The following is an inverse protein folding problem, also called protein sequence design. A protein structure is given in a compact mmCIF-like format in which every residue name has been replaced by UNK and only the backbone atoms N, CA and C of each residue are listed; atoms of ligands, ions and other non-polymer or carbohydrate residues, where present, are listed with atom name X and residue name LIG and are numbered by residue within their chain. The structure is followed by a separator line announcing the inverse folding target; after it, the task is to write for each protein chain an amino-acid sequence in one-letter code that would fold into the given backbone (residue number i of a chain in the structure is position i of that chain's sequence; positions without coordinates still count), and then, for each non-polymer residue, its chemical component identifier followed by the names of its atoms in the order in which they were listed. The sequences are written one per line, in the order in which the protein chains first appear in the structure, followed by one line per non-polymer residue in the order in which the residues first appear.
data_IF_522569461723
#
_entry.id   IF_522569461723
#
_cell.length_a   1.000
_cell.length_b   1.000
_cell.length_c   1.000
_cell.angle_alpha   90.00
_cell.angle_beta   90.00
_cell.angle_gamma   90.00
#
_symmetry.space_group_name_H-M   'P 1'
#
loop_
_entity.id
_entity.type
_entity.pdbx_description
1 polymer ?
#
# COMPACT_ATOMS: atom_id res chain seq x y z
N UNK A 1 -58.77 26.02 -8.34
CA UNK A 1 -57.58 25.55 -8.65
C UNK A 1 -56.19 26.12 -8.75
N UNK A 2 -55.53 25.20 -8.04
CA UNK A 2 -53.95 25.27 -7.95
C UNK A 2 -53.40 24.47 -6.96
N UNK A 3 -53.14 23.11 -7.54
CA UNK A 3 -52.51 22.22 -7.18
C UNK A 3 -51.05 21.55 -7.58
N UNK A 4 -50.00 22.78 -7.93
CA UNK A 4 -48.93 22.68 -8.45
C UNK A 4 -47.30 23.61 -7.27
N UNK A 5 -46.68 22.74 -6.97
CA UNK A 5 -45.42 23.20 -6.10
C UNK A 5 -44.87 23.04 -4.78
N UNK A 6 -45.43 21.56 -4.30
CA UNK A 6 -44.64 20.95 -3.70
C UNK A 6 -44.60 18.91 -3.75
N UNK A 7 -44.01 18.98 -4.39
CA UNK A 7 -43.47 17.41 -5.10
C UNK A 7 -41.93 16.95 -5.95
N UNK A 8 -41.35 18.59 -5.84
CA UNK A 8 -39.93 18.37 -6.50
C UNK A 8 -38.76 18.36 -5.03
N UNK A 9 -38.89 18.71 -3.94
CA UNK A 9 -37.89 18.46 -3.02
C UNK A 9 -37.73 17.79 -2.47
N UNK A 10 -37.56 16.57 -2.75
CA UNK A 10 -37.41 14.58 -2.19
C UNK A 10 -36.29 14.23 -3.31
N UNK A 11 -35.55 15.18 -4.05
CA UNK A 11 -35.05 14.23 -4.91
C UNK A 11 -33.37 13.94 -4.99
N UNK A 12 -33.06 15.73 -3.82
CA UNK A 12 -31.59 16.57 -4.10
C UNK A 12 -31.24 16.59 -2.76
N UNK A 13 -31.73 15.36 -2.05
CA UNK A 13 -30.94 15.21 -0.45
C UNK A 13 -30.38 14.13 -0.29
N UNK A 14 -30.04 12.83 -1.45
CA UNK A 14 -29.06 11.47 -1.48
C UNK A 14 -27.97 12.24 -2.66
N UNK A 15 -27.75 13.62 -2.74
CA UNK A 15 -26.36 13.94 -3.16
C UNK A 15 -25.47 14.39 -2.13
N UNK A 16 -25.52 14.06 -0.30
CA UNK A 16 -24.69 14.08 0.19
C UNK A 16 -23.69 12.92 -0.30
N UNK A 17 -22.60 13.65 -1.34
CA UNK A 17 -21.04 12.63 -1.12
C UNK A 17 -21.20 11.38 -0.81
N UNK A 18 -21.49 10.75 -1.36
CA UNK A 18 -20.27 9.37 -1.40
C UNK A 18 -19.22 10.04 -1.84
N UNK A 19 -18.35 10.58 0.15
CA UNK A 19 -17.25 10.91 0.15
C UNK A 19 -16.70 8.86 0.02
N UNK A 20 -15.96 8.90 -0.97
CA UNK A 20 -15.50 7.42 -1.54
C UNK A 20 -14.85 7.29 -0.09
N UNK A 21 -15.12 6.18 0.33
CA UNK A 21 -13.89 5.54 1.31
C UNK A 21 -12.33 5.72 0.31
N UNK A 22 -11.37 6.51 1.13
CA UNK A 22 -10.41 6.65 0.75
C UNK A 22 -10.13 4.52 -0.12
N UNK A 23 -10.22 4.88 -1.63
CA UNK A 23 -9.91 3.06 -1.61
C UNK A 23 -9.23 3.09 -1.71
N UNK A 24 -9.40 1.25 -0.85
CA UNK A 24 -8.36 0.53 -0.91
C UNK A 24 -7.15 0.38 -2.41
N UNK A 25 -5.93 0.02 -1.91
CA UNK A 25 -5.02 -0.14 -3.05
C UNK A 25 -3.97 -1.05 -2.30
N UNK A 26 -3.76 -1.90 -3.75
CA UNK A 26 -2.38 -2.46 -3.58
C UNK A 26 -1.34 -1.44 -4.05
N UNK A 27 -0.43 -1.51 -2.91
CA UNK A 27 0.93 -0.34 -3.17
C UNK A 27 1.82 -1.66 -3.16
N UNK A 28 2.83 -1.72 -4.12
CA UNK A 28 3.83 -2.75 -4.46
C UNK A 28 5.00 -1.37 -4.65
N UNK A 29 6.55 -2.11 -3.90
CA UNK A 29 7.43 -1.53 -3.85
C UNK A 29 8.51 -2.66 -4.77
N UNK A 30 8.80 -2.43 -5.61
CA UNK A 30 9.82 -3.37 -5.88
C UNK A 30 11.27 -2.79 -5.92
N UNK A 31 12.22 -3.62 -5.35
CA UNK A 31 13.87 -3.23 -5.52
C UNK A 31 14.54 -4.40 -5.73
N UNK A 32 15.63 -3.57 -6.64
CA UNK A 32 16.98 -4.69 -6.77
C UNK A 32 18.09 -4.31 -6.36
N UNK A 33 19.38 -4.76 -6.28
CA UNK A 33 20.57 -4.53 -6.10
C UNK A 33 21.77 -5.50 -5.19
N UNK A 34 22.38 -5.31 -4.64
CA UNK A 34 23.41 -6.06 -3.89
C UNK A 34 23.45 -5.84 -2.38
N UNK A 35 24.20 -7.27 -1.84
CA UNK A 35 23.49 -7.17 -0.33
C UNK A 35 25.00 -6.72 -0.05
N UNK A 36 24.58 -5.91 1.36
CA UNK A 36 25.89 -5.06 2.13
C UNK A 36 26.42 -6.51 2.88
N UNK A 37 27.65 -5.77 3.29
CA UNK A 37 28.65 -6.85 4.03
C UNK A 37 27.93 -6.79 5.91
N UNK A 38 28.13 -8.09 5.94
CA UNK A 38 27.31 -8.92 7.15
C UNK A 38 26.10 -9.49 6.87
N UNK A 39 25.54 -9.02 5.59
CA UNK A 39 24.06 -10.09 4.96
C UNK A 39 24.26 -11.82 5.35
N UNK A 40 23.42 -12.02 5.80
CA UNK A 40 23.66 -14.23 6.20
C UNK A 40 21.84 -14.58 6.36
N UNK A 41 22.35 -15.87 5.54
CA UNK A 41 20.78 -16.72 5.31
C UNK A 41 21.23 -17.82 6.40
N UNK A 42 21.31 -17.17 7.93
CA UNK A 42 21.23 -18.30 9.06
C UNK A 42 19.73 -19.62 9.13
N UNK A 43 18.51 -19.18 8.63
CA UNK A 43 17.66 -20.65 8.50
C UNK A 43 17.73 -20.75 6.85
N UNK A 44 18.94 -20.63 6.12
CA UNK A 44 18.69 -21.37 4.41
C UNK A 44 17.91 -20.88 3.51
N UNK A 45 16.83 -19.92 4.14
CA UNK A 45 15.78 -19.84 3.20
C UNK A 45 15.74 -19.36 1.78
N UNK A 46 17.40 -18.77 1.29
CA UNK A 46 17.92 -19.04 -0.52
C UNK A 46 18.68 -19.92 -0.83
N UNK A 47 19.17 -20.90 0.06
CA UNK A 47 19.71 -22.07 0.13
C UNK A 47 21.08 -21.41 -1.04
N UNK A 48 21.59 -20.34 -0.65
CA UNK A 48 22.93 -19.79 -1.54
C UNK A 48 24.11 -19.82 -1.01
N UNK A 49 24.50 -20.56 0.53
CA UNK A 49 25.04 -20.48 1.72
C UNK A 49 25.10 -19.40 2.07
N UNK A 50 25.85 -19.72 3.51
CA UNK A 50 25.47 -18.66 4.98
C UNK A 50 25.85 -16.96 4.43
N UNK A 51 27.14 -17.48 3.69
CA UNK A 51 27.48 -15.73 3.41
C UNK A 51 26.46 -15.18 2.28
N UNK A 52 25.52 -14.13 2.38
CA UNK A 52 24.90 -13.30 1.39
C UNK A 52 25.49 -12.14 0.91
N UNK A 53 27.03 -11.90 1.42
CA UNK A 53 27.37 -10.48 1.06
C UNK A 53 27.61 -10.38 -0.51
N UNK A 54 27.24 -9.37 -1.10
CA UNK A 54 27.99 -9.14 -2.23
C UNK A 54 26.68 -9.59 -3.74
N UNK A 55 25.66 -10.52 -2.84
CA UNK A 55 25.07 -11.08 -3.75
C UNK A 55 23.92 -10.35 -4.34
N UNK A 56 23.45 -10.30 -5.82
CA UNK A 56 22.48 -9.63 -6.34
C UNK A 56 20.76 -10.01 -5.74
N UNK A 57 20.14 -9.03 -5.22
CA UNK A 57 19.10 -9.30 -4.59
C UNK A 57 17.75 -8.65 -5.43
N UNK A 58 16.95 -9.39 -5.45
CA UNK A 58 15.37 -8.18 -6.20
C UNK A 58 14.32 -8.67 -4.79
N UNK A 59 13.91 -7.37 -4.45
CA UNK A 59 12.63 -8.00 -3.20
C UNK A 59 11.58 -7.27 -3.68
N UNK A 60 10.38 -7.41 -3.31
CA UNK A 60 8.85 -7.07 -3.61
C UNK A 60 8.46 -7.07 -2.29
N UNK A 61 7.64 -6.25 -2.34
CA UNK A 61 6.76 -5.66 -0.56
C UNK A 61 5.53 -5.12 -1.38
N UNK A 62 4.38 -5.64 -0.95
CA UNK A 62 2.59 -5.08 -1.20
C UNK A 62 2.29 -5.03 0.22
N UNK A 63 1.35 -3.46 -0.06
CA UNK A 63 0.58 -3.54 1.31
C UNK A 63 -0.21 -3.78 0.44
N UNK A 64 -1.99 -3.42 1.14
CA UNK A 64 -3.42 -3.68 1.52
C UNK A 64 -3.81 -2.09 2.17
N UNK A 65 -4.10 -1.19 1.50
CA UNK A 65 -4.00 -0.33 2.16
C UNK A 65 -5.73 -0.11 3.01
N UNK A 66 -6.26 -1.11 2.46
CA UNK A 66 -7.47 -1.33 3.17
C UNK A 66 -7.45 -1.64 4.53
N UNK A 67 -6.36 -2.28 4.72
CA UNK A 67 -5.89 -3.26 6.34
C UNK A 67 -5.29 -2.19 7.20
N UNK A 68 -5.10 -0.69 6.89
CA UNK A 68 -4.34 0.34 7.45
C UNK A 68 -5.36 1.44 7.83
N UNK A 69 -5.89 0.88 9.58
CA UNK A 69 -7.14 1.36 9.76
C UNK A 69 -6.67 3.51 9.82
N UNK A 70 -5.16 3.30 10.46
CA UNK A 70 -4.61 4.47 11.38
C UNK A 70 -3.77 5.51 9.67
N UNK A 71 -4.80 6.80 9.86
CA UNK A 71 -4.52 7.94 8.68
C UNK A 71 -3.91 9.10 8.93
N UNK A 72 -3.07 9.83 8.71
CA UNK A 72 -2.46 10.93 9.15
C UNK A 72 -2.19 12.19 7.44
N UNK A 73 -2.59 12.69 7.35
CA UNK A 73 -2.39 13.39 5.92
C UNK A 73 -2.31 15.20 6.52
N UNK A 74 -0.75 15.68 6.30
CA UNK A 74 -0.29 16.95 6.51
C UNK A 74 0.21 17.23 4.97
N UNK A 75 0.15 18.64 4.95
CA UNK A 75 0.99 19.09 4.12
C UNK A 75 2.53 19.07 3.81
N UNK A 76 3.08 17.74 4.45
CA UNK A 76 4.79 17.61 4.92
C UNK A 76 4.33 16.11 4.22
N UNK A 77 3.44 15.33 5.18
CA UNK A 77 3.63 13.48 6.01
C UNK A 77 2.79 13.14 5.51
N UNK A 78 2.63 11.80 4.90
CA UNK A 78 1.27 11.21 4.34
C UNK A 78 1.53 9.83 4.62
N UNK A 79 1.22 9.43 6.22
CA UNK A 79 1.20 8.28 7.04
C UNK A 79 -0.33 7.24 6.78
N UNK A 80 -0.28 5.90 6.52
CA UNK A 80 -0.73 4.85 6.57
C UNK A 80 -0.21 3.85 7.45
N UNK A 81 -1.27 3.17 8.86
CA UNK A 81 -0.60 2.01 9.66
C UNK A 81 -1.63 1.59 10.04
N UNK A 82 -0.99 0.00 10.11
CA UNK A 82 -1.69 -0.71 11.34
C UNK A 82 -0.91 -1.28 12.06
N UNK A 83 -1.00 -1.50 13.53
CA UNK A 83 -0.08 -2.14 15.17
C UNK A 83 -1.10 -3.32 15.22
N UNK A 84 -0.19 -4.31 15.69
CA UNK A 84 -0.38 -5.43 16.11
C UNK A 84 -1.88 -5.66 16.10
N UNK A 85 -2.69 -5.67 14.76
CA UNK A 85 -4.31 -6.07 14.05
C UNK A 85 -4.17 -6.79 13.02
N UNK A 86 -5.07 -7.17 12.45
CA UNK A 86 -4.83 -7.74 10.54
C UNK A 86 -4.53 -6.58 10.18
N UNK A 87 -3.93 -7.33 9.36
CA UNK A 87 -3.25 -6.36 8.00
C UNK A 87 -2.88 -7.44 6.78
N UNK A 88 -2.21 -6.54 5.89
CA UNK A 88 -1.92 -7.38 4.33
C UNK A 88 -0.99 -6.51 3.56
N UNK A 89 -0.01 -7.55 4.55
CA UNK A 89 1.37 -7.03 3.76
C UNK A 89 2.08 -8.35 3.38
N UNK A 90 2.48 -8.62 2.10
CA UNK A 90 3.27 -9.44 1.64
C UNK A 90 4.25 -9.28 0.64
N UNK A 91 5.12 -10.26 -0.08
CA UNK A 91 6.37 -9.81 -0.59
C UNK A 91 6.99 -11.20 -0.83
N UNK A 92 7.76 -10.92 -1.58
CA UNK A 92 8.81 -12.11 -2.41
C UNK A 92 10.07 -11.47 -2.45
N UNK A 93 11.34 -12.30 -1.36
CA UNK A 93 12.64 -11.55 -1.82
C UNK A 93 13.63 -12.69 -2.68
N UNK A 94 14.14 -12.25 -3.27
CA UNK A 94 14.77 -13.30 -4.20
C UNK A 94 16.27 -12.74 -4.21
N UNK A 95 17.36 -13.89 -3.74
CA UNK A 95 18.78 -13.63 -3.26
C UNK A 95 19.28 -14.93 -4.21
N UNK A 96 20.34 -14.18 -5.46
CA UNK A 96 21.01 -15.24 -6.57
C UNK A 96 20.19 -16.23 -6.97
N UNK A 97 19.07 -15.95 -7.62
CA UNK A 97 18.26 -16.71 -7.94
C UNK A 97 16.95 -17.31 -7.14
N UNK A 98 17.72 -17.47 -5.79
CA UNK A 98 16.46 -18.23 -5.17
C UNK A 98 15.52 -17.33 -4.46
N UNK A 99 14.16 -17.82 -4.42
CA UNK A 99 13.07 -17.05 -3.95
C UNK A 99 12.30 -17.44 -2.51
N UNK A 100 12.11 -16.94 -1.61
CA UNK A 100 11.40 -16.55 -0.35
C UNK A 100 10.23 -15.52 -0.14
N UNK A 101 8.84 -16.64 -0.46
CA UNK A 101 7.80 -15.46 -0.27
C UNK A 101 7.23 -15.57 1.08
N UNK A 102 6.80 -14.35 1.47
CA UNK A 102 6.19 -14.65 2.67
C UNK A 102 4.59 -13.34 3.26
N UNK A 103 3.96 -13.89 3.86
CA UNK A 103 2.77 -13.11 3.86
C UNK A 103 2.20 -12.98 5.42
N UNK A 104 1.99 -11.43 5.92
CA UNK A 104 1.91 -11.22 6.84
C UNK A 104 0.08 -10.51 7.04
N UNK A 105 -0.72 -11.52 7.98
CA UNK A 105 -1.85 -11.38 8.22
C UNK A 105 -2.23 -10.71 9.30
N UNK A 106 -1.35 -10.55 10.10
CA UNK A 106 -1.61 -9.92 11.57
C UNK A 106 -0.28 -9.41 11.97
N UNK A 107 -0.09 -8.26 12.51
CA UNK A 107 1.06 -7.84 13.06
C UNK A 107 1.06 -6.04 12.61
N UNK A 108 2.33 -5.36 12.31
CA UNK A 108 2.72 -4.35 11.70
C UNK A 108 2.55 -4.01 10.20
N UNK A 109 2.43 -2.90 9.68
CA UNK A 109 2.42 -2.40 8.25
C UNK A 109 2.22 -1.21 8.41
N UNK A 110 3.37 -0.37 7.18
CA UNK A 110 2.95 0.99 7.32
C UNK A 110 3.28 1.70 6.25
N UNK A 111 3.00 2.98 5.61
CA UNK A 111 3.56 3.42 4.62
C UNK A 111 3.61 4.92 5.62
N UNK A 112 4.43 5.64 4.53
CA UNK A 112 5.32 6.76 4.57
C UNK A 112 5.98 7.69 4.34
N UNK A 113 5.04 8.61 3.52
CA UNK A 113 5.73 9.34 2.83
C UNK A 113 5.76 11.03 3.53
N UNK A 114 7.06 11.28 3.35
CA UNK A 114 7.28 12.60 3.87
C UNK A 114 8.08 14.03 2.98
N UNK A 115 8.31 14.73 2.93
CA UNK A 115 9.25 16.16 3.27
C UNK A 115 10.06 15.51 4.20
N UNK A 116 11.37 15.67 3.28
CA UNK A 116 12.89 15.99 4.02
C UNK A 116 13.86 16.32 3.68
N UNK A 117 14.58 17.08 4.23
CA UNK A 117 16.15 17.63 3.67
C UNK A 117 16.93 17.38 4.35
N UNK A 118 18.51 17.30 2.74
CA UNK A 118 19.63 17.53 3.44
C UNK A 118 20.42 19.15 3.69
N UNK A 119 20.86 19.42 4.56
CA UNK A 119 20.83 20.56 4.18
C UNK A 119 19.89 21.62 4.26
N UNK A 120 19.96 22.34 2.89
CA UNK A 120 19.36 23.08 2.24
C UNK A 120 18.77 22.26 0.79
N UNK A 121 18.76 21.26 0.57
CA UNK A 121 18.16 20.76 -0.66
C UNK A 121 16.88 19.93 0.49
N UNK A 122 16.07 19.64 -0.57
CA UNK A 122 14.36 19.03 -0.60
C UNK A 122 14.52 17.24 -0.81
N UNK A 123 14.18 16.81 -0.21
CA UNK A 123 13.89 15.03 -0.65
C UNK A 123 12.36 14.97 -0.21
N UNK A 124 12.30 13.73 -0.88
CA UNK A 124 11.10 13.08 -0.98
C UNK A 124 11.70 11.53 0.00
N UNK A 125 11.41 11.61 1.28
CA UNK A 125 11.46 10.27 2.09
C UNK A 125 10.09 9.37 1.79
N UNK A 126 10.31 8.34 1.46
CA UNK A 126 9.43 7.29 1.56
C UNK A 126 9.63 5.70 2.77
N UNK A 127 9.39 5.42 2.93
CA UNK A 127 9.43 4.43 4.23
C UNK A 127 7.89 3.18 3.81
N UNK A 128 8.60 2.13 3.33
CA UNK A 128 7.49 0.78 3.75
C UNK A 128 7.76 -0.03 4.73
N UNK A 129 7.05 -0.50 5.65
CA UNK A 129 7.51 -1.76 6.49
C UNK A 129 6.28 -2.42 6.56
N UNK A 130 6.57 -3.90 6.93
CA UNK A 130 5.71 -4.36 7.70
C UNK A 130 6.35 -5.63 8.53
N UNK A 131 6.14 -6.02 9.54
CA UNK A 131 6.42 -7.05 10.52
C UNK A 131 5.47 -7.65 11.20
N UNK A 132 5.74 -9.21 11.40
CA UNK A 132 4.79 -9.81 11.75
C UNK A 132 4.86 -11.41 11.60
N UNK A 133 4.41 -12.95 12.22
CA UNK A 133 4.46 -14.36 11.80
C UNK A 133 3.99 -14.46 9.72
N UNK A 134 4.89 -14.91 9.11
CA UNK A 134 4.39 -15.33 7.76
C UNK A 134 3.65 -16.56 8.04
N UNK A 135 1.96 -16.00 7.32
CA UNK A 135 1.27 -17.05 7.08
C UNK A 135 1.66 -18.73 6.47
N UNK A 136 2.35 -18.41 5.81
CA UNK A 136 2.99 -20.05 4.99
C UNK A 136 3.77 -20.88 5.31
N UNK A 137 4.53 -20.48 6.27
CA UNK A 137 5.60 -21.23 7.03
C UNK A 137 5.76 -21.51 8.63
N UNK A 138 4.77 -20.12 9.07
CA UNK A 138 5.28 -19.37 10.69
C UNK A 138 6.39 -18.86 11.04
N UNK A 139 7.28 -18.63 10.30
CA UNK A 139 8.46 -17.68 10.54
C UNK A 139 8.02 -16.35 10.47
N UNK A 140 8.94 -15.35 11.83
CA UNK A 140 8.75 -13.68 11.78
C UNK A 140 9.34 -13.18 11.00
N UNK A 141 8.91 -12.31 10.51
CA UNK A 141 9.70 -11.57 9.07
C UNK A 141 9.28 -10.32 9.85
N UNK A 142 10.67 -9.25 8.85
CA UNK A 142 10.81 -8.34 9.00
C UNK A 142 11.95 -7.35 7.93
N UNK A 143 10.58 -7.08 7.13
CA UNK A 143 11.38 -6.46 6.38
C UNK A 143 10.52 -4.68 6.00
N UNK A 144 11.59 -3.89 5.69
CA UNK A 144 11.87 -2.09 5.29
C UNK A 144 11.98 -2.18 4.06
N UNK A 145 11.34 -1.10 3.19
CA UNK A 145 12.10 -0.18 2.44
C UNK A 145 11.96 1.07 2.67
N UNK A 146 13.50 1.66 2.37
CA UNK A 146 13.49 3.33 2.85
C UNK A 146 14.20 4.05 1.79
N UNK A 147 13.44 5.12 0.94
CA UNK A 147 14.09 5.30 -0.05
C UNK A 147 14.18 7.17 -0.13
N UNK A 148 15.19 7.28 -0.57
CA UNK A 148 15.46 8.68 -0.68
C UNK A 148 15.52 9.34 -2.00
N UNK A 149 14.51 10.11 -3.10
CA UNK A 149 14.25 10.62 -4.18
C UNK A 149 14.23 11.73 -4.22
N UNK A 150 14.92 12.30 -5.28
CA UNK A 150 14.27 13.83 -6.19
C UNK A 150 13.53 13.44 -7.33
N UNK A 151 12.77 14.34 -7.62
CA UNK A 151 12.35 15.73 -7.26
C UNK A 151 11.81 16.13 -5.95
N UNK A 152 11.80 17.24 -5.91
CA UNK A 152 11.07 17.67 -4.38
C UNK A 152 9.37 16.97 -4.31
N UNK A 153 9.15 16.99 -2.46
CA UNK A 153 8.01 16.27 -2.25
C UNK A 153 6.98 17.06 -2.81
N UNK A 154 6.43 16.82 -3.78
CA UNK A 154 4.66 17.30 -4.05
C UNK A 154 3.52 17.69 -2.75
N UNK A 155 2.98 18.59 -2.42
CA UNK A 155 2.14 18.84 -1.58
C UNK A 155 1.06 17.84 -1.77
N UNK A 156 0.33 17.82 -2.99
CA UNK A 156 -0.79 16.97 -3.03
C UNK A 156 -0.12 15.69 -3.33
N UNK A 157 0.58 14.86 -2.67
CA UNK A 157 1.22 13.76 -2.95
C UNK A 157 0.43 12.50 -2.01
N UNK A 158 -0.64 11.53 -2.65
CA UNK A 158 -0.90 10.59 -2.26
C UNK A 158 -0.24 9.31 -2.28
N UNK A 159 -0.83 8.15 -1.82
CA UNK A 159 -0.23 6.81 -2.28
C UNK A 159 -1.20 6.04 -3.79
N UNK A 160 -1.72 7.09 -4.05
CA UNK A 160 -2.97 6.54 -5.50
C UNK A 160 -1.95 6.65 -6.69
N UNK A 161 -1.38 7.21 -7.09
CA UNK A 161 -0.26 7.58 -8.25
C UNK A 161 1.12 6.09 -7.69
N UNK A 162 1.19 5.51 -9.33
CA UNK A 162 2.56 4.97 -9.57
C UNK A 162 3.67 5.65 -9.81
N UNK A 163 4.71 5.60 -9.43
CA UNK A 163 6.17 5.90 -9.57
C UNK A 163 7.23 5.65 -9.43
N UNK A 164 8.03 5.74 -10.48
CA UNK A 164 9.49 5.61 -10.64
C UNK A 164 10.46 7.07 -9.91
N UNK A 165 11.27 6.44 -9.17
CA UNK A 165 12.40 7.41 -8.28
C UNK A 165 13.59 7.67 -9.00
N UNK A 166 14.22 8.64 -9.05
CA UNK A 166 15.71 8.35 -9.44
C UNK A 166 16.56 8.47 -8.13
N UNK A 167 16.93 7.10 -7.66
CA UNK A 167 17.81 6.90 -6.25
C UNK A 167 18.59 8.08 -6.17
N UNK A 168 18.60 8.61 -4.81
CA UNK A 168 19.51 9.28 -3.65
C UNK A 168 20.54 8.12 -3.57
N UNK A 169 21.88 7.46 -4.10
CA UNK A 169 21.93 6.48 -4.21
C UNK A 169 22.64 6.07 -2.99
N UNK A 170 23.19 6.82 -1.66
CA UNK A 170 23.78 6.48 -0.49
C UNK A 170 23.09 6.13 0.36
N UNK A 171 21.65 6.97 0.36
CA UNK A 171 20.56 6.82 1.22
C UNK A 171 19.23 6.08 1.49
N UNK A 172 19.39 5.54 0.49
CA UNK A 172 18.34 4.45 0.55
C UNK A 172 18.60 3.01 0.82
N UNK A 173 17.80 2.21 1.39
CA UNK A 173 18.70 0.61 1.41
C UNK A 173 17.08 0.09 2.00
N UNK A 174 17.46 -1.37 1.80
CA UNK A 174 16.36 -1.94 2.43
C UNK A 174 16.45 -2.98 3.59
N UNK A 175 15.43 -4.04 3.95
CA UNK A 175 16.76 -4.61 5.17
C UNK A 175 15.10 -6.17 4.92
N UNK A 176 15.53 -6.87 4.97
CA UNK A 176 15.19 -8.32 5.26
C UNK A 176 15.55 -8.76 6.59
N UNK A 177 14.58 -9.33 7.62
CA UNK A 177 14.86 -10.42 8.44
C UNK A 177 13.49 -11.29 8.28
N UNK A 178 14.29 -12.30 8.24
CA UNK A 178 13.47 -14.00 9.06
C UNK A 178 14.03 -14.33 10.28
N UNK A 179 13.46 -14.66 11.01
CA UNK A 179 13.84 -15.19 12.53
C UNK A 179 13.29 -16.40 13.44
N UNK A 180 13.30 -17.74 13.66
CA UNK A 180 12.89 -18.22 14.30
C UNK A 180 14.19 -18.31 16.08
N UNK A 181 13.11 -18.83 16.74
CA UNK A 181 13.83 -19.32 17.95
C UNK A 181 15.22 -19.72 17.91
N UNK A 182 15.51 -20.38 16.54
CA UNK A 182 16.61 -21.39 16.51
C UNK A 182 17.67 -20.77 15.31
N UNK A 183 17.58 -19.47 14.94
CA UNK A 183 18.06 -18.97 13.71
C UNK A 183 17.96 -17.67 13.33
N UNK A 184 18.23 -16.96 12.09
CA UNK A 184 18.33 -15.93 11.70
C UNK A 184 18.66 -15.75 10.36
N UNK A 185 17.97 -15.68 9.71
CA UNK A 185 18.69 -15.10 8.03
C UNK A 185 18.07 -13.48 7.65
N UNK A 186 18.97 -12.50 7.68
CA UNK A 186 19.17 -11.22 7.43
C UNK A 186 20.20 -10.48 6.45
N UNK A 187 19.69 -9.07 6.14
CA UNK A 187 20.22 -8.79 4.99
C UNK A 187 19.78 -7.49 5.05
N UNK A 188 20.91 -6.62 4.44
CA UNK A 188 20.49 -5.23 4.24
C UNK A 188 21.22 -5.19 2.62
N UNK A 189 20.44 -4.32 2.05
CA UNK A 189 19.95 -4.54 0.57
C UNK A 189 20.72 -2.73 0.18
N UNK A 190 21.69 -2.74 -0.85
CA UNK A 190 21.86 -1.26 -1.18
C UNK A 190 21.51 -1.21 -3.03
N UNK A 191 20.36 -0.64 -3.05
CA UNK A 191 18.74 -0.87 -4.04
C UNK A 191 20.21 -0.23 -5.26
N UNK A 192 20.34 -0.74 -7.12
CA UNK A 192 20.16 0.03 -8.13
C UNK A 192 19.31 0.38 -9.02
N UNK A 193 17.82 -0.74 -8.77
CA UNK A 193 16.79 -0.06 -9.10
C UNK A 193 15.59 -0.26 -8.07
N UNK A 194 15.04 1.06 -8.51
CA UNK A 194 13.46 1.02 -7.49
C UNK A 194 12.45 1.40 -8.57
N UNK A 195 11.03 0.51 -8.07
CA UNK A 195 10.08 0.92 -8.70
C UNK A 195 8.74 1.02 -7.18
N UNK A 196 7.31 1.97 -7.89
CA UNK A 196 6.58 1.91 -6.28
C UNK A 196 5.31 2.07 -7.80
N UNK A 197 4.37 0.67 -8.12
CA UNK A 197 3.19 0.72 -8.70
C UNK A 197 1.82 0.73 -7.42
N UNK A 198 1.08 1.28 -8.19
CA UNK A 198 -0.60 1.18 -7.43
C UNK A 198 -1.71 0.55 -8.36
N UNK A 199 -2.41 -0.56 -7.59
CA UNK A 199 -3.43 -1.02 -7.92
C UNK A 199 -4.30 -0.27 -6.97
N UNK A 200 -5.28 0.69 -7.47
CA UNK A 200 -6.36 1.15 -6.93
C UNK A 200 -7.63 -0.30 -7.30
N UNK A 201 -8.39 -0.19 -6.00
CA UNK A 201 -9.19 -0.70 -5.88
C UNK A 201 -10.41 -0.19 -6.77
N UNK A 202 -10.48 -0.66 -7.98
CA UNK A 202 -11.85 -0.15 -9.06
C UNK A 202 -13.33 -0.56 -8.28
N UNK A 203 -14.36 0.90 -8.51
CA UNK A 203 -15.55 0.32 -7.87
C UNK A 203 -16.12 -1.06 -8.19
N UNK A 204 -16.09 -1.43 -7.67
CA UNK A 204 -17.04 -3.08 -8.19
C UNK A 204 -18.55 -2.82 -8.69
N UNK A 205 -18.42 -3.13 -10.09
CA UNK A 205 -19.66 -2.85 -11.11
C UNK A 205 -21.11 -3.05 -10.37
N UNK A 206 -21.07 -4.02 -9.37
CA UNK A 206 -22.19 -4.20 -8.33
C UNK A 206 -22.74 -3.20 -8.11
N UNK A 207 -22.20 -2.21 -7.13
CA UNK A 207 -22.26 -1.23 -6.62
C UNK A 207 -23.31 -0.31 -7.13
N UNK A 208 -22.28 -0.15 -8.56
CA UNK A 208 -22.93 1.34 -9.96
C UNK A 208 -24.16 -0.03 -10.11
N UNK A 209 -24.42 -0.68 -10.27
CA UNK A 209 -25.30 -1.88 -11.12
C UNK A 209 -26.83 -1.24 -9.76
N UNK A 210 -26.29 -1.75 -8.84
CA UNK A 210 -27.07 -1.64 -7.40
C UNK A 210 -27.92 0.05 -7.35
N UNK A 211 -26.92 0.37 -7.60
CA UNK A 211 -27.35 2.11 -7.67
C UNK A 211 -28.47 2.61 -8.44
N UNK A 212 -28.38 1.61 -9.78
CA UNK A 212 -28.87 1.65 -11.08
C UNK A 212 -30.48 1.30 -10.47
N UNK A 213 -30.50 0.25 -10.43
CA UNK A 213 -31.38 -0.67 -10.19
C UNK A 213 -32.29 0.22 -9.27
N UNK A 214 -31.89 0.77 -7.82
CA UNK A 214 -32.19 1.55 -6.85
C UNK A 214 -33.16 3.01 -7.43
N UNK A 215 -32.57 3.50 -8.38
CA UNK A 215 -33.10 4.79 -9.46
C UNK A 215 -34.15 4.14 -9.71
N UNK A 216 -33.60 3.00 -10.79
CA UNK A 216 -35.14 2.79 -11.66
C UNK A 216 -36.25 2.10 -10.81
N UNK A 217 -36.33 1.86 -9.69
CA UNK A 217 -37.19 1.60 -8.84
C UNK A 217 -37.97 2.41 -7.76
N UNK A 218 -37.18 3.62 -7.85
CA UNK A 218 -37.95 5.04 -7.50
C UNK A 218 -38.48 5.45 -8.57
N UNK A 219 -38.22 5.63 -9.68
CA UNK A 219 -38.48 5.93 -11.28
C UNK A 219 -39.95 5.09 -11.49
N UNK A 220 -39.86 3.72 -11.42
CA UNK A 220 -41.28 3.06 -11.50
C UNK A 220 -42.14 3.36 -10.45
N UNK A 221 -42.21 3.86 -9.26
CA UNK A 221 -42.16 4.03 -8.32
C UNK A 221 -43.15 5.14 -8.28
N UNK A 222 -42.62 6.46 -8.73
CA UNK A 222 -43.37 7.22 -9.33
C UNK A 222 -44.52 7.46 -10.02
N UNK A 223 -43.73 6.50 -11.07
CA UNK A 223 -44.45 6.81 -12.58
C UNK A 223 -46.16 5.91 -12.16
N UNK A 224 -46.29 5.05 -10.97
CA UNK A 224 -47.23 4.34 -10.66
C UNK A 224 -48.20 5.27 -9.82
N UNK A 225 -47.49 6.13 -9.09
CA UNK A 225 -48.21 6.99 -8.30
C UNK A 225 -48.65 8.37 -9.07
N UNK A 226 -47.74 8.50 -10.38
CA UNK A 226 -48.48 9.40 -10.67
C UNK A 226 -49.95 8.95 -12.18
N UNK A 227 -49.93 7.86 -12.17
CA UNK A 227 -51.12 7.21 -13.23
C UNK A 227 -52.27 6.99 -11.84
N UNK A 228 -51.76 6.69 -10.90
CA UNK A 228 -53.55 6.31 -10.15
C UNK A 228 -54.21 7.73 -9.36
N UNK A 229 -53.57 8.68 -9.66
CA UNK A 229 -53.93 10.13 -9.19
C UNK A 229 -54.54 10.78 -10.50
N UNK A 230 -54.79 10.34 -11.71
CA UNK A 230 -55.18 10.80 -12.76
C UNK A 230 -56.55 9.79 -13.36
#
# INVERSE_FOLDING_TARGET
MSISFKLVASAILFSCAAASPAHAALITFTSAGTLAPGSTDGLNLFQTGLNLEGKRYTQTMTVDTAFLPSKSYTPTTVSEWANDTTTKFYGTTTVDGHAYAWSIDYGRASLYLARSYRGTEEYEYLDMRGNGTNVLDGISVDAIAQVYSYPPFVNAMNFTSPRTFDLYSDSSWWYFAAFTGEGTTSFTGRPDALSWTVINAVPEPATLGTFMVGLGLIGASLRRRAKAGA
#
